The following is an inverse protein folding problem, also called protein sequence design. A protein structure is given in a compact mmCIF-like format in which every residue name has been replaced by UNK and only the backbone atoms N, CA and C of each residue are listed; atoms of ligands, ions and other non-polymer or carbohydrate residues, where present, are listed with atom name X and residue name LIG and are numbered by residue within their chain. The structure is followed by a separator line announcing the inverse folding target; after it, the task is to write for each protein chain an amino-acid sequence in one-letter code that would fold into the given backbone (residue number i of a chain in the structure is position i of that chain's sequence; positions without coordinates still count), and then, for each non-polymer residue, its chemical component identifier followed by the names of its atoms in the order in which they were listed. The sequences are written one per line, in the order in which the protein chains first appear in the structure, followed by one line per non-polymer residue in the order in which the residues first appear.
data_IF_448144540790
#
_entry.id   IF_448144540790
#
_cell.length_a   1.000
_cell.length_b   1.000
_cell.length_c   1.000
_cell.angle_alpha   90.00
_cell.angle_beta   90.00
_cell.angle_gamma   90.00
#
_symmetry.space_group_name_H-M   'P 1'
#
loop_
_entity.id
_entity.type
_entity.pdbx_description
1 polymer ?
#
# COMPACT_ATOMS: atom_id res chain seq x y z
N UNK A 1 -1.85 -8.22 17.51
CA UNK A 1 -1.48 -7.30 16.17
C UNK A 1 -2.47 -7.12 15.55
N UNK A 2 -2.80 -6.06 14.61
CA UNK A 2 -3.20 -6.88 13.11
C UNK A 2 -2.64 -7.28 12.32
N UNK A 3 -3.74 -8.81 11.70
CA UNK A 3 -2.67 -10.06 10.87
C UNK A 3 -2.74 -9.27 9.45
N UNK A 4 -2.32 -10.04 8.43
CA UNK A 4 -2.13 -10.20 6.86
C UNK A 4 -3.01 -9.89 6.27
N UNK A 5 -4.32 -11.25 6.64
CA UNK A 5 -5.48 -11.25 6.51
C UNK A 5 -6.47 -10.14 6.55
N UNK A 6 -6.34 -9.49 7.94
CA UNK A 6 -6.63 -7.99 8.37
C UNK A 6 -6.34 -6.64 7.37
N UNK A 7 -5.07 -6.41 7.35
CA UNK A 7 -4.41 -5.60 6.65
C UNK A 7 -5.33 -5.75 4.61
N UNK A 8 -4.97 -7.10 4.23
CA UNK A 8 -5.70 -7.17 2.93
C UNK A 8 -7.23 -7.00 2.93
N UNK A 9 -7.71 -6.88 3.81
CA UNK A 9 -9.39 -6.93 4.18
C UNK A 9 -9.83 -5.05 4.11
N UNK A 10 -8.93 -4.14 4.95
CA UNK A 10 -8.83 -3.33 4.82
C UNK A 10 -8.37 -2.29 3.53
N UNK A 11 -7.59 -2.93 2.87
CA UNK A 11 -7.04 -2.22 1.44
C UNK A 11 -8.21 -2.41 0.72
N UNK A 12 -9.21 -4.04 0.24
CA UNK A 12 -10.23 -3.93 -0.15
C UNK A 12 -11.25 -3.30 -0.08
N UNK A 13 -11.52 -2.55 1.54
CA UNK A 13 -12.61 -1.49 1.67
C UNK A 13 -12.17 -0.22 1.67
N UNK A 14 -11.19 0.20 0.93
CA UNK A 14 -10.80 1.16 0.65
C UNK A 14 -11.57 2.02 -0.97
N UNK A 15 -12.08 3.04 -0.94
CA UNK A 15 -12.43 3.48 -1.96
C UNK A 15 -11.82 4.29 -3.08
N UNK A 16 -11.03 4.83 -2.58
CA UNK A 16 -10.39 5.72 -3.37
C UNK A 16 -8.20 5.64 -3.17
N UNK A 17 -7.66 5.85 -4.24
CA UNK A 17 -6.19 5.31 -4.64
C UNK A 17 -6.04 5.73 -3.30
N UNK A 18 -5.86 7.42 -3.05
CA UNK A 18 -5.53 7.52 -1.61
C UNK A 18 -5.55 6.79 -0.56
N UNK A 19 -6.57 6.70 -0.11
CA UNK A 19 -6.17 5.94 1.09
C UNK A 19 -5.61 4.82 1.14
N UNK A 20 -6.15 3.61 -0.43
CA UNK A 20 -5.42 2.72 -0.68
C UNK A 20 -3.83 2.55 -0.39
N UNK A 21 -3.23 4.11 -0.85
CA UNK A 21 -1.93 4.31 -1.02
C UNK A 21 -1.28 4.35 0.80
N UNK A 22 -2.24 5.18 1.38
CA UNK A 22 -1.92 5.66 2.82
C UNK A 22 -1.83 4.47 2.99
N UNK A 23 -2.73 3.53 3.47
CA UNK A 23 -2.26 2.55 4.14
C UNK A 23 -1.75 1.58 4.02
N UNK A 24 -1.51 1.05 2.37
CA UNK A 24 -0.54 -0.04 1.79
C UNK A 24 0.84 0.73 2.33
N UNK A 25 1.62 2.46 2.34
CA UNK A 25 2.79 2.97 2.59
C UNK A 25 3.11 2.50 4.07
N UNK A 26 1.94 2.97 4.71
CA UNK A 26 2.15 2.81 6.42
C UNK A 26 2.58 1.15 6.68
N UNK A 27 1.89 0.31 6.07
CA UNK A 27 2.17 -1.19 6.43
C UNK A 27 3.41 -1.55 5.53
N UNK A 28 3.86 -0.92 4.51
CA UNK A 28 5.55 -1.37 3.76
C UNK A 28 6.57 -0.74 4.75
N UNK A 29 6.17 0.75 4.92
CA UNK A 29 7.26 1.60 5.64
C UNK A 29 7.11 1.36 6.71
N UNK A 30 6.37 1.07 7.74
CA UNK A 30 5.87 0.65 9.19
C UNK A 30 6.31 2.62 9.51
N UNK A 31 6.17 3.05 8.69
CA UNK A 31 6.56 4.78 8.96
C UNK A 31 5.49 5.40 10.23
N UNK A 32 6.25 6.77 11.41
CA UNK A 32 4.91 7.54 11.71
C UNK A 32 4.03 8.08 11.33
N UNK A 33 2.71 8.15 10.95
CA UNK A 33 1.86 9.03 10.06
C UNK A 33 2.03 9.85 10.14
N UNK A 34 2.30 11.17 11.27
CA UNK A 34 2.61 12.34 11.42
C UNK A 34 4.25 12.58 10.52
N UNK A 35 4.88 11.72 9.88
CA UNK A 35 6.22 11.62 9.15
C UNK A 35 5.74 11.77 7.90
N UNK A 36 4.49 10.48 7.67
CA UNK A 36 4.24 10.29 6.26
C UNK A 36 3.43 11.66 5.86
N UNK A 37 2.26 12.06 6.40
CA UNK A 37 1.69 13.21 5.91
C UNK A 37 2.68 14.02 5.84
N UNK A 38 3.93 14.45 6.43
CA UNK A 38 4.83 15.91 6.00
C UNK A 38 5.47 15.25 4.38
N UNK A 39 5.40 14.67 4.57
CA UNK A 39 5.87 14.29 2.55
C UNK A 39 5.21 14.97 1.79
N UNK A 40 6.15 15.74 0.63
CA UNK A 40 5.68 16.02 -0.45
C UNK A 40 6.19 15.17 -1.50
N UNK A 41 5.19 15.36 -2.94
CA UNK A 41 5.31 14.53 -3.91
C UNK A 41 7.04 14.33 -4.38
N UNK A 42 7.97 15.06 -4.17
CA UNK A 42 9.21 15.32 -4.73
C UNK A 42 10.28 13.97 -3.67
N UNK A 43 9.43 13.96 -2.45
CA UNK A 43 10.19 12.95 -1.36
C UNK A 43 10.27 11.34 -1.79
N UNK A 44 9.78 11.19 -2.82
CA UNK A 44 9.31 9.91 -3.44
C UNK A 44 10.08 9.40 -4.68
N UNK A 45 11.36 8.92 -4.42
CA UNK A 45 12.31 8.53 -5.42
C UNK A 45 11.94 7.29 -6.53
N UNK A 46 11.53 6.72 -7.15
CA UNK A 46 11.55 5.38 -8.47
C UNK A 46 12.35 5.20 -8.70
N UNK A 47 12.87 3.44 -8.46
CA UNK A 47 14.05 2.69 -8.79
C UNK A 47 13.73 1.09 -9.06
N UNK A 48 14.17 0.43 -9.52
CA UNK A 48 14.06 -0.47 -10.51
C UNK A 48 13.75 -1.42 -9.20
N UNK A 49 13.43 -1.39 -8.41
CA UNK A 49 13.29 -2.23 -7.07
C UNK A 49 11.80 -1.96 -6.42
N UNK A 50 11.32 -0.43 -6.75
CA UNK A 50 10.56 -0.15 -6.22
C UNK A 50 10.73 1.66 -5.70
N UNK A 51 10.17 2.24 -4.72
CA UNK A 51 10.49 3.59 -4.72
C UNK A 51 11.03 3.73 -3.14
N UNK A 52 12.06 4.93 -3.14
CA UNK A 52 12.68 5.27 -1.49
C UNK A 52 11.70 6.28 -0.99
N UNK A 53 11.28 6.31 -0.04
CA UNK A 53 11.18 8.07 0.26
C UNK A 53 11.45 8.33 1.30
N UNK A 54 12.06 9.15 1.24
CA UNK A 54 12.90 10.04 2.10
C UNK A 54 11.66 11.24 3.30
N UNK A 55 12.05 11.08 4.40
CA UNK A 55 11.27 11.96 5.16
C UNK A 55 11.61 13.25 5.14
N UNK A 56 10.89 14.15 4.98
CA UNK A 56 10.52 15.65 4.72
C UNK A 56 11.25 16.32 5.69
N UNK A 57 12.04 17.24 5.74
CA UNK A 57 12.48 18.12 6.74
C UNK A 57 11.64 19.11 7.33
N UNK A 58 10.12 19.19 7.21
CA UNK A 58 9.74 19.27 7.91
C UNK A 58 8.88 18.56 9.42
N UNK A 59 9.42 17.14 9.22
CA UNK A 59 8.65 16.33 10.03
C UNK A 59 9.16 16.73 11.52
N UNK A 60 8.59 16.67 12.41
CA UNK A 60 8.51 17.20 13.89
C UNK A 60 9.48 15.57 14.52
N UNK A 61 9.54 14.65 13.40
CA UNK A 61 10.07 13.26 13.71
C UNK A 61 11.57 13.74 13.40
N UNK A 62 11.61 14.82 12.85
CA UNK A 62 13.54 14.95 12.66
C UNK A 62 14.43 15.22 13.97
N UNK A 63 14.67 14.10 14.63
CA UNK A 63 15.54 14.25 15.78
C UNK A 63 16.52 13.92 14.80
N UNK A 64 17.39 15.24 14.93
CA UNK A 64 18.95 15.37 14.55
C UNK A 64 19.59 14.15 13.70
N UNK A 65 18.66 13.56 12.53
CA UNK A 65 19.09 12.58 11.59
C UNK A 65 18.99 13.64 10.26
N UNK A 66 20.21 12.81 9.79
CA UNK A 66 20.35 12.48 8.05
C UNK A 66 19.45 12.04 7.72
N UNK A 67 18.94 12.22 6.61
CA UNK A 67 17.99 12.26 5.78
C UNK A 67 17.66 10.51 4.82
N UNK A 68 17.71 9.61 5.81
CA UNK A 68 17.50 8.11 5.68
C UNK A 68 15.98 8.18 4.94
N UNK A 69 16.72 7.18 3.85
CA UNK A 69 15.83 7.29 2.77
C UNK A 69 15.25 6.03 3.45
N UNK A 70 13.74 5.11 3.30
CA UNK A 70 13.15 4.29 3.58
C UNK A 70 12.59 3.52 2.23
N UNK A 71 13.28 2.22 2.35
CA UNK A 71 12.53 1.31 0.78
C UNK A 71 11.07 1.09 1.16
N UNK A 72 10.31 1.33 -0.15
CA UNK A 72 8.78 0.61 -0.48
C UNK A 72 9.11 -0.17 -1.55
N UNK A 73 8.54 -1.33 -0.73
CA UNK A 73 8.73 -2.82 -1.29
C UNK A 73 7.27 -3.05 -2.30
N UNK A 74 6.12 -3.87 -1.71
CA UNK A 74 4.93 -4.07 -2.21
C UNK A 74 3.99 -2.89 -2.36
N UNK A 75 4.13 -2.11 -1.60
CA UNK A 75 3.52 -0.74 -1.39
C UNK A 75 3.51 0.11 -2.88
N UNK A 76 4.79 0.10 -3.22
CA UNK A 76 5.05 1.19 -4.08
C UNK A 76 4.27 1.21 -6.15
N UNK A 77 3.39 0.30 -5.94
CA UNK A 77 2.54 0.24 -7.00
C UNK A 77 1.05 0.74 -6.67
N UNK A 78 1.23 0.49 -5.49
CA UNK A 78 0.07 1.66 -4.85
C UNK A 78 0.17 3.08 -4.61
N UNK A 79 1.46 3.43 -4.09
CA UNK A 79 1.49 4.97 -4.33
C UNK A 79 1.76 5.50 -5.79
N UNK A 80 2.42 4.70 -6.46
CA UNK A 80 2.49 5.03 -7.92
C UNK A 80 1.18 5.34 -8.52
N UNK A 81 -0.11 4.53 -8.01
CA UNK A 81 -1.69 4.74 -8.43
C UNK A 81 -1.66 6.05 -8.13
N UNK A 82 -1.15 6.43 -7.04
CA UNK A 82 -2.20 7.53 -6.17
C UNK A 82 -1.65 8.54 -6.77
N UNK A 83 -0.49 8.65 -6.99
CA UNK A 83 0.83 9.41 -7.27
C UNK A 83 0.08 10.23 -8.85
N UNK A 84 -0.59 9.47 -9.58
CA UNK A 84 -0.69 9.30 -11.01
C UNK A 84 -1.97 10.24 -11.42
N UNK A 85 -2.92 10.01 -10.20
CA UNK A 85 -3.77 10.30 -10.12
C UNK A 85 -3.99 11.93 -9.02
N UNK A 86 -3.04 11.81 -8.90
CA UNK A 86 -2.49 13.06 -7.42
C UNK A 86 -3.20 14.56 -7.94
N UNK A 87 -4.24 14.98 -7.72
CA UNK A 87 -4.98 16.45 -8.27
C UNK A 87 -3.21 17.75 -8.59
N UNK A 88 -2.35 17.62 -7.74
CA UNK A 88 -1.46 18.55 -7.77
C UNK A 88 0.14 17.78 -8.12
N UNK A 89 0.05 16.43 -8.96
CA UNK A 89 0.88 15.71 -9.56
C UNK A 89 2.29 16.21 -10.08
N UNK A 90 1.87 17.59 -10.65
CA UNK A 90 3.07 18.57 -11.40
C UNK A 90 3.83 19.47 -10.74
N UNK A 91 2.96 19.19 -9.07
CA UNK A 91 4.01 20.28 -8.36
C UNK A 91 4.99 19.58 -7.55
N UNK A 92 6.33 19.27 -7.44
CA UNK A 92 6.60 18.36 -6.46
C UNK A 92 6.92 19.07 -5.36
N UNK A 93 6.53 20.27 -4.58
CA UNK A 93 6.38 20.68 -3.22
C UNK A 93 5.08 20.51 -3.02
N UNK A 94 4.02 20.05 -3.67
CA UNK A 94 2.79 19.58 -3.19
C UNK A 94 3.23 18.54 -1.60
N UNK A 95 1.38 18.99 -0.96
CA UNK A 95 1.92 17.85 -0.13
C UNK A 95 1.13 16.49 -0.67
N UNK A 96 1.81 15.09 -0.26
CA UNK A 96 1.96 13.79 -1.09
C UNK A 96 0.33 13.34 -0.63
N UNK A 97 -0.31 13.59 0.55
CA UNK A 97 -1.38 13.24 1.18
C UNK A 97 -2.26 14.62 1.17
N UNK A 98 -3.45 14.78 0.10
CA UNK A 98 -4.34 15.67 0.43
C UNK A 98 -5.68 15.67 0.50
N UNK A 99 -6.45 16.84 1.26
CA UNK A 99 -7.99 16.22 1.49
C UNK A 99 -8.01 15.89 -0.03
N UNK A 100 -9.86 16.12 0.19
CA UNK A 100 -10.22 15.43 -1.48
C UNK A 100 -11.58 16.07 -1.94
N UNK A 101 -11.41 17.46 -0.39
CA UNK A 101 -12.46 18.65 -1.09
C UNK A 101 -11.63 19.77 -2.13
N UNK A 102 -12.70 20.53 -2.60
CA UNK A 102 -12.08 21.60 -3.59
C UNK A 102 -10.22 21.88 -3.05
N UNK A 103 -10.41 22.40 -2.02
CA UNK A 103 -9.22 23.31 -1.41
C UNK A 103 -7.69 22.55 -1.41
N UNK A 104 -8.04 21.01 -1.71
CA UNK A 104 -6.94 19.99 -1.62
C UNK A 104 -5.46 20.50 -0.73
N UNK A 105 -6.25 20.43 0.72
CA UNK A 105 -5.68 21.03 1.67
C UNK A 105 -4.94 19.50 2.30
N UNK A 106 -3.01 19.88 2.58
CA UNK A 106 -2.56 18.77 3.32
C UNK A 106 -3.22 18.03 4.55
N UNK A 107 -3.31 16.88 4.55
CA UNK A 107 -4.41 16.25 4.86
C UNK A 107 -3.86 15.80 6.50
N UNK A 108 -4.35 16.62 7.40
CA UNK A 108 -4.35 16.69 8.89
C UNK A 108 -4.06 14.83 9.84
N UNK A 109 -3.63 14.92 10.76
CA UNK A 109 -3.79 13.51 11.58
C UNK A 109 -4.77 13.56 11.74
N UNK A 110 -5.39 14.01 12.50
CA UNK A 110 -6.76 13.74 12.79
C UNK A 110 -7.63 13.40 11.43
N UNK A 111 -7.59 13.82 10.45
CA UNK A 111 -8.44 13.53 9.64
C UNK A 111 -7.90 12.02 8.35
N UNK A 112 -6.95 12.05 9.19
CA UNK A 112 -6.16 10.43 8.59
C UNK A 112 -6.45 9.27 9.49
N UNK A 113 -6.79 10.13 10.92
CA UNK A 113 -7.25 8.85 11.89
C UNK A 113 -8.66 8.74 11.65
N UNK A 114 -9.66 9.50 11.70
CA UNK A 114 -11.21 9.49 10.91
C UNK A 114 -10.84 8.62 9.82
N UNK A 115 -10.23 8.98 8.95
CA UNK A 115 -10.27 7.99 7.07
C UNK A 115 -9.71 6.41 8.12
N UNK A 116 -8.94 6.31 8.37
CA UNK A 116 -8.38 4.74 9.09
C UNK A 116 -9.13 4.14 9.98
N UNK A 117 -9.97 4.74 10.63
CA UNK A 117 -11.05 4.15 12.10
C UNK A 117 -12.39 3.95 11.23
N UNK A 118 -12.35 4.51 10.15
CA UNK A 118 -13.95 4.13 9.51
C UNK A 118 -13.64 3.15 8.48
N UNK A 119 -12.59 3.22 7.61
CA UNK A 119 -11.99 2.14 6.52
C UNK A 119 -11.95 0.54 7.43
N UNK A 120 -11.58 0.60 8.90
CA UNK A 120 -11.65 -0.38 9.56
C UNK A 120 -12.98 -0.97 10.29
N UNK A 121 -13.83 -0.40 10.22
CA UNK A 121 -15.28 -0.59 10.92
C UNK A 121 -15.71 -0.74 9.36
N UNK A 122 -15.40 -0.93 8.72
CA UNK A 122 -15.85 -1.15 7.52
C UNK A 122 -15.67 -2.35 6.90
N UNK A 123 -14.37 -2.15 7.07
CA UNK A 123 -13.61 -4.40 6.79
C UNK A 123 -14.37 -5.35 7.87
N UNK A 124 -15.34 -5.13 8.56
CA UNK A 124 -15.54 -5.98 9.90
C UNK A 124 -14.43 -5.68 10.73
N UNK A 125 -13.40 -5.44 11.02
CA UNK A 125 -12.38 -5.41 12.01
C UNK A 125 -12.71 -4.57 13.39
N UNK A 126 -12.99 -5.79 14.51
CA UNK A 126 -13.28 -4.98 15.62
C UNK A 126 -12.26 -4.58 16.34
N UNK A 127 -11.12 -4.95 16.45
CA UNK A 127 -9.76 -4.34 16.90
C UNK A 127 -9.86 -3.19 16.76
N UNK A 128 -8.73 -2.07 17.31
CA UNK A 128 -8.51 -1.21 17.09
C UNK A 128 -7.73 -0.45 16.18
N UNK A 129 -8.58 -0.48 15.05
CA UNK A 129 -7.35 0.02 13.93
C UNK A 129 -6.61 1.38 13.75
N UNK A 130 -5.81 1.98 14.15
CA UNK A 130 -5.09 3.01 14.03
C UNK A 130 -3.48 2.89 13.75
N UNK A 131 -3.18 4.44 12.94
CA UNK A 131 -1.81 4.42 12.37
C UNK A 131 -1.02 3.57 13.23
N UNK A 132 -0.48 3.88 14.44
CA UNK A 132 0.67 2.53 15.25
C UNK A 132 0.27 1.31 14.81
N UNK A 133 -0.64 1.23 14.28
CA UNK A 133 -1.39 -0.53 14.40
C UNK A 133 -0.71 -1.29 12.96
N UNK A 134 -0.69 0.14 12.14
CA UNK A 134 0.36 -0.40 10.84
C UNK A 134 1.72 -0.61 11.06
N UNK A 135 2.43 0.27 12.40
CA UNK A 135 4.12 0.35 12.65
C UNK A 135 4.10 -1.13 12.75
N UNK A 136 3.22 -1.14 14.01
CA UNK A 136 3.46 -2.75 14.61
C UNK A 136 2.97 -3.62 13.69
N UNK A 137 2.26 -3.66 12.99
CA UNK A 137 2.34 -5.17 11.70
C UNK A 137 3.32 -5.19 11.25
N UNK A 138 3.89 -3.71 10.55
CA UNK A 138 5.70 -3.91 9.43
C UNK A 138 6.43 -4.12 10.36
N UNK A 139 6.55 -4.24 11.63
CA UNK A 139 7.80 -4.40 12.42
C UNK A 139 7.98 -5.72 12.45
N UNK A 140 6.70 -6.53 12.87
CA UNK A 140 6.35 -8.01 13.25
C UNK A 140 6.61 -8.76 12.17
N UNK A 141 6.38 -8.05 10.84
CA UNK A 141 6.50 -9.13 9.53
C UNK A 141 8.07 -8.98 9.37
N UNK A 142 8.53 -8.12 9.30
CA UNK A 142 9.97 -8.15 8.97
C UNK A 142 11.08 -8.66 10.05
N UNK A 143 10.60 -8.71 11.35
CA UNK A 143 10.98 -9.68 12.42
C UNK A 143 10.58 -11.17 11.92
N UNK A 144 9.13 -11.82 11.00
CA UNK A 144 9.37 -12.75 10.77
C UNK A 144 9.77 -13.39 9.63
N UNK A 145 10.04 -12.23 8.40
CA UNK A 145 10.19 -12.22 7.08
C UNK A 145 11.95 -12.82 7.23
N UNK A 146 12.88 -12.82 8.60
CA UNK A 146 14.31 -12.67 8.50
C UNK A 146 14.82 -11.91 8.33
N UNK A 147 14.52 -10.47 8.30
CA UNK A 147 15.27 -9.14 8.65
C UNK A 147 16.22 -9.30 10.28
N UNK A 148 17.50 -9.05 10.15
CA UNK A 148 18.22 -8.62 10.64
C UNK A 148 18.07 -7.20 11.68
N UNK A 149 18.07 -7.45 13.23
CA UNK A 149 18.46 -6.24 13.94
C UNK A 149 18.53 -4.91 13.00
N UNK A 150 19.74 -4.27 12.21
CA UNK A 150 20.28 -3.54 11.22
C UNK A 150 19.55 -3.18 10.74
N UNK A 151 18.42 -4.05 9.64
CA UNK A 151 17.94 -3.52 8.91
C UNK A 151 16.24 -3.27 9.13
N UNK A 152 16.04 -4.02 10.54
CA UNK A 152 14.73 -3.15 10.95
C UNK A 152 15.32 -2.15 11.69
N UNK A 153 16.10 -1.59 12.50
CA UNK A 153 16.37 -0.53 13.11
C UNK A 153 16.55 0.67 11.57
N UNK A 154 17.04 0.36 10.52
CA UNK A 154 16.85 1.42 9.36
C UNK A 154 15.44 1.48 9.37
N UNK A 155 14.63 0.81 8.73
CA UNK A 155 13.76 0.69 8.13
C UNK A 155 12.56 1.27 9.46
N UNK A 156 13.06 1.06 10.27
CA UNK A 156 11.62 1.47 11.08
C UNK A 156 12.31 2.95 11.73
N UNK A 157 13.58 3.66 11.39
CA UNK A 157 14.05 4.73 12.10
C UNK A 157 14.30 4.93 12.85
N UNK A 158 14.97 3.46 14.03
CA UNK A 158 15.69 3.45 14.90
C UNK A 158 17.00 4.13 15.03
N UNK A 159 17.04 4.24 16.36
CA UNK A 159 18.93 5.03 16.82
C UNK A 159 19.90 3.23 16.66
N UNK A 160 20.92 3.53 16.51
CA UNK A 160 21.45 2.23 16.45
C UNK A 160 21.27 1.76 17.61
N UNK A 161 21.71 2.39 18.87
CA UNK A 161 21.66 1.74 20.12
C UNK A 161 20.73 1.44 20.65
N UNK A 162 19.24 1.39 19.82
CA UNK A 162 17.87 1.09 20.50
C UNK A 162 17.50 -0.70 20.63
N UNK A 163 17.78 -1.37 21.62
CA UNK A 163 17.27 -2.64 22.08
C UNK A 163 15.71 -2.86 22.87
N UNK A 164 15.75 -1.48 23.40
CA UNK A 164 14.34 -1.94 24.16
C UNK A 164 13.19 -2.08 23.53
N UNK A 165 13.31 -1.32 21.83
CA UNK A 165 11.93 -1.45 20.88
C UNK A 165 11.86 -2.72 20.57
N UNK A 166 12.74 -3.70 20.26
CA UNK A 166 12.26 -5.32 20.05
C UNK A 166 11.44 -5.79 21.23
N UNK A 167 11.55 -5.44 22.41
CA UNK A 167 10.82 -6.30 23.68
C UNK A 167 9.30 -5.69 23.40
N UNK A 168 8.78 -4.76 23.16
CA UNK A 168 7.69 -4.48 21.93
C UNK A 168 7.04 -5.38 21.29
N UNK A 169 8.09 -5.95 20.48
CA UNK A 169 7.63 -6.88 19.08
C UNK A 169 7.85 -8.03 19.27
N UNK A 170 8.46 -8.71 20.64
CA UNK A 170 9.20 -9.91 21.13
C UNK A 170 7.96 -10.84 21.61
N UNK A 171 6.84 -10.87 21.75
CA UNK A 171 5.48 -11.39 22.09
C UNK A 171 4.95 -12.14 20.63
N UNK A 172 5.85 -12.99 20.60
CA UNK A 172 5.71 -14.27 19.35
C UNK A 172 5.08 -15.42 20.01
N UNK A 173 3.85 -15.36 19.28
CA UNK A 173 2.99 -17.01 19.77
C UNK A 173 4.29 -18.08 19.78
N UNK A 174 4.48 -18.38 20.89
CA UNK A 174 5.44 -19.88 20.76
C UNK A 174 5.34 -21.07 19.21
N UNK A 175 3.80 -20.87 19.02
CA UNK A 175 3.74 -20.95 17.47
C UNK A 175 4.18 -20.91 15.90
N UNK A 176 4.72 -19.42 16.47
CA UNK A 176 5.18 -18.62 15.45
C UNK A 176 6.53 -18.52 15.21
N UNK A 177 7.34 -18.59 16.67
CA UNK A 177 9.00 -18.96 16.57
C UNK A 177 9.37 -20.66 16.58
N UNK A 178 8.47 -21.66 16.61
CA UNK A 178 8.56 -23.05 16.54
C UNK A 178 8.51 -23.37 14.84
N UNK A 179 7.58 -22.78 14.27
CA UNK A 179 7.18 -22.57 13.05
C UNK A 179 8.39 -21.98 12.18
N UNK A 180 9.28 -20.98 12.73
CA UNK A 180 10.36 -20.48 12.22
C UNK A 180 11.37 -21.18 12.60
N UNK A 181 11.55 -22.18 12.92
CA UNK A 181 12.72 -22.24 13.39
C UNK A 181 12.80 -24.01 13.04
N UNK A 182 11.24 -24.90 12.45
CA UNK A 182 11.37 -25.85 11.43
C UNK A 182 11.57 -25.38 10.49
N UNK A 183 11.02 -23.70 10.16
CA UNK A 183 11.55 -23.10 8.42
C UNK A 183 12.69 -22.83 8.08
N UNK A 184 13.87 -22.71 9.36
CA UNK A 184 15.18 -22.13 9.29
C UNK A 184 16.01 -23.87 8.71
N UNK A 185 15.52 -25.11 9.76
CA UNK A 185 16.13 -26.10 9.69
C UNK A 185 15.51 -26.85 8.63
N UNK A 186 14.73 -26.44 7.48
CA UNK A 186 14.24 -27.07 6.47
C UNK A 186 12.94 -28.22 6.96
N UNK A 187 13.09 -28.17 7.64
CA UNK A 187 11.76 -29.35 8.47
C UNK A 187 10.55 -29.07 8.14
N UNK A 188 10.17 -27.70 7.78
CA UNK A 188 9.26 -27.24 7.09
C UNK A 188 9.32 -26.58 5.98
N UNK A 189 8.35 -27.22 4.89
CA UNK A 189 9.08 -26.37 3.26
C UNK A 189 7.76 -25.28 2.79
N UNK A 190 6.79 -25.50 3.64
CA UNK A 190 5.78 -24.50 3.03
C UNK A 190 6.34 -22.98 3.74
N UNK A 191 6.90 -22.72 2.90
CA UNK A 191 7.54 -21.39 2.90
C UNK A 191 6.02 -20.30 2.80
N UNK A 192 5.32 -19.79 3.43
CA UNK A 192 4.49 -19.58 3.81
C UNK A 192 4.61 -18.08 3.80
N UNK A 193 5.64 -17.75 4.11
CA UNK A 193 5.97 -16.13 4.74
C UNK A 193 6.98 -15.41 3.91
N UNK A 194 7.95 -15.81 2.99
CA UNK A 194 8.82 -15.03 2.39
C UNK A 194 7.45 -14.43 1.17
N UNK A 195 7.45 -13.47 1.27
CA UNK A 195 6.86 -12.86 0.37
C UNK A 195 7.94 -12.67 -0.85
N UNK A 196 8.05 -13.71 -1.56
CA UNK A 196 8.58 -13.48 -2.83
C UNK A 196 7.88 -12.39 -3.88
N UNK A 197 8.81 -11.26 -4.34
CA UNK A 197 8.20 -10.07 -4.66
C UNK A 197 8.56 -10.48 -6.23
N UNK A 198 7.50 -10.81 -7.18
CA UNK A 198 7.95 -10.94 -8.59
C UNK A 198 8.26 -9.73 -9.33
N UNK A 199 8.65 -9.36 -10.88
CA UNK A 199 9.12 -8.13 -11.40
C UNK A 199 7.94 -8.25 -12.60
N UNK A 200 6.75 -7.32 -12.79
CA UNK A 200 6.16 -7.50 -13.83
C UNK A 200 7.22 -7.79 -15.11
N UNK A 201 7.06 -8.50 -16.25
CA UNK A 201 7.22 -9.03 -17.54
C UNK A 201 7.43 -7.56 -18.44
N UNK A 202 6.60 -7.03 -17.91
CA UNK A 202 6.27 -5.43 -19.00
C UNK A 202 6.87 -4.33 -18.53
N UNK A 203 6.93 -4.10 -17.56
CA UNK A 203 7.26 -2.52 -16.82
C UNK A 203 7.93 -2.65 -15.44
N UNK A 204 8.57 -4.20 -14.72
CA UNK A 204 9.54 -4.26 -14.14
C UNK A 204 8.91 -3.79 -12.32
N UNK A 205 7.51 -3.55 -12.62
CA UNK A 205 7.31 -3.49 -11.37
C UNK A 205 6.98 -4.36 -10.23
N UNK A 206 7.40 -3.84 -9.22
CA UNK A 206 7.07 -4.97 -8.18
C UNK A 206 5.96 -5.54 -7.82
N UNK A 207 5.74 -7.23 -7.88
CA UNK A 207 4.39 -7.29 -7.58
C UNK A 207 4.55 -8.28 -6.47
N UNK A 208 3.50 -8.56 -6.06
CA UNK A 208 3.29 -9.91 -4.90
C UNK A 208 2.95 -11.04 -5.83
N UNK A 209 2.83 -12.01 -5.36
CA UNK A 209 3.18 -13.62 -6.03
C UNK A 209 1.04 -13.59 -6.18
N UNK A 210 0.72 -13.12 -5.71
CA UNK A 210 -1.06 -13.38 -5.75
C UNK A 210 -1.58 -11.89 -6.69
N UNK A 211 -0.84 -10.88 -7.03
CA UNK A 211 -1.04 -9.86 -7.92
C UNK A 211 -1.97 -10.30 -9.10
N UNK A 212 -3.08 -9.85 -9.74
CA UNK A 212 -4.05 -10.68 -10.72
C UNK A 212 -3.46 -9.73 -11.56
N UNK A 213 -3.13 -8.10 -11.41
CA UNK A 213 -3.33 -7.13 -12.28
C UNK A 213 -1.49 -6.56 -11.74
N UNK A 214 -1.01 -5.62 -12.83
CA UNK A 214 0.22 -5.18 -12.58
C UNK A 214 -0.62 -3.54 -12.10
N UNK A 215 0.00 -2.95 -11.06
CA UNK A 215 -0.74 -2.07 -10.65
C UNK A 215 0.42 -1.14 -11.08
N UNK A 216 1.50 -0.91 -11.85
CA UNK A 216 1.83 0.34 -12.92
C UNK A 216 1.05 0.33 -14.23
N UNK A 217 1.16 -1.34 -14.68
CA UNK A 217 0.94 -1.11 -16.49
C UNK A 217 -0.26 -2.12 -16.73
N UNK A 218 -1.30 -2.13 -15.75
CA UNK A 218 -2.53 -2.67 -15.83
C UNK A 218 -2.56 -3.80 -16.22
N UNK A 219 -1.09 -5.02 -16.92
CA UNK A 219 -0.71 -5.68 -17.49
C UNK A 219 -1.79 -7.02 -16.17
N UNK A 220 -2.67 -7.88 -17.37
CA UNK A 220 -3.25 -9.02 -16.90
C UNK A 220 -2.17 -10.25 -16.47
N UNK A 221 -1.78 -10.40 -15.22
CA UNK A 221 -0.82 -11.64 -14.44
C UNK A 221 -1.41 -12.61 -14.85
N UNK A 222 -2.85 -12.85 -14.35
CA UNK A 222 -3.06 -14.46 -14.08
C UNK A 222 -3.89 -15.07 -15.32
N UNK A 223 -4.09 -16.17 -15.61
CA UNK A 223 -5.10 -16.31 -16.83
C UNK A 223 -6.55 -16.82 -16.40
N UNK A 224 -6.61 -16.87 -15.20
CA UNK A 224 -8.04 -17.25 -14.70
C UNK A 224 -8.85 -15.73 -14.89
N UNK A 225 -8.39 -14.55 -14.72
CA UNK A 225 -8.46 -13.08 -14.84
C UNK A 225 -8.53 -12.72 -16.29
N UNK A 226 -7.94 -13.36 -17.14
CA UNK A 226 -7.74 -13.17 -18.64
C UNK A 226 -9.42 -13.62 -19.09
N UNK A 227 -9.62 -14.69 -18.33
CA UNK A 227 -10.23 -15.35 -19.22
C UNK A 227 -11.83 -14.92 -18.43
N UNK A 228 -11.56 -14.55 -17.52
CA UNK A 228 -13.13 -13.59 -16.75
C UNK A 228 -13.16 -12.36 -17.48
N UNK A 229 -12.45 -11.42 -17.97
CA UNK A 229 -11.94 -10.36 -18.92
C UNK A 229 -12.50 -11.03 -20.65
N UNK A 230 -12.09 -11.67 -20.99
CA UNK A 230 -12.56 -12.14 -22.35
C UNK A 230 -14.06 -12.42 -22.06
N UNK A 231 -14.79 -12.75 -21.03
CA UNK A 231 -16.23 -13.30 -21.32
C UNK A 231 -16.85 -12.21 -21.03
N UNK A 232 -16.29 -10.59 -20.48
CA UNK A 232 -16.34 -9.59 -20.73
C UNK A 232 -16.58 -9.14 -22.28
N UNK A 233 -16.11 -8.94 -22.65
CA UNK A 233 -15.25 -8.65 -23.91
C UNK A 233 -16.06 -9.34 -25.46
N UNK A 234 -16.34 -10.43 -25.17
CA UNK A 234 -16.88 -11.26 -26.12
C UNK A 234 -18.21 -10.92 -26.03
N UNK A 235 -19.04 -10.73 -24.81
CA UNK A 235 -20.25 -10.11 -24.71
C UNK A 235 -20.78 -8.85 -24.66
N UNK A 236 -19.22 -7.79 -24.99
CA UNK A 236 -19.58 -6.33 -24.94
C UNK A 236 -20.41 -6.28 -26.61
N UNK A 237 -19.94 -6.91 -27.28
CA UNK A 237 -20.78 -5.89 -28.48
C UNK A 237 -22.34 -6.22 -28.50
N UNK A 238 -23.01 -7.49 -27.91
CA UNK A 238 -24.27 -7.54 -27.65
C UNK A 238 -24.78 -6.71 -26.19
N UNK A 239 -23.96 -6.05 -25.88
CA UNK A 239 -24.40 -5.40 -24.41
C UNK A 239 -24.27 -4.11 -25.41
N UNK A 240 -23.49 -3.83 -25.94
CA UNK A 240 -23.13 -2.57 -26.52
C UNK A 240 -24.63 -2.03 -28.12
N UNK A 241 -25.24 -3.56 -27.97
CA UNK A 241 -26.12 -3.20 -29.12
C UNK A 241 -27.24 -3.06 -28.38
N UNK A 242 -27.73 -3.96 -27.48
CA UNK A 242 -28.77 -3.61 -26.24
C UNK A 242 -28.78 -2.12 -25.74
N UNK A 243 -27.90 -1.48 -25.44
CA UNK A 243 -27.94 -0.30 -25.08
C UNK A 243 -28.36 0.82 -26.38
N UNK A 244 -27.58 0.80 -27.17
CA UNK A 244 -27.89 1.31 -28.76
C UNK A 244 -29.61 0.91 -28.67
N UNK A 245 -29.77 0.21 -28.58
CA UNK A 245 -31.30 -0.15 -28.70
C UNK A 245 -32.38 0.95 -28.01
N UNK A 246 -31.56 0.53 -26.64
CA UNK A 246 -32.70 1.56 -25.54
C UNK A 246 -32.80 3.07 -25.88
N UNK A 247 -33.67 3.63 -25.70
CA UNK A 247 -33.54 5.36 -25.90
C UNK A 247 -33.35 6.16 -24.86
N UNK A 248 -33.01 5.36 -23.34
CA UNK A 248 -32.15 5.72 -22.43
C UNK A 248 -30.63 5.60 -22.46
N UNK A 249 -30.35 4.76 -23.04
CA UNK A 249 -28.98 4.14 -23.47
C UNK A 249 -28.75 5.08 -24.74
N UNK A 250 -29.11 6.06 -25.43
CA UNK A 250 -28.53 6.57 -26.85
C UNK A 250 -28.60 7.93 -26.03
N UNK A 251 -29.16 8.20 -25.06
CA UNK A 251 -29.48 9.49 -24.74
C UNK A 251 -28.19 9.95 -23.55
N UNK A 252 -27.22 8.40 -22.95
CA UNK A 252 -26.46 8.33 -21.91
C UNK A 252 -25.45 8.78 -23.26
N UNK A 253 -25.42 7.86 -24.16
CA UNK A 253 -23.88 8.26 -25.07
C UNK A 253 -23.79 9.70 -25.91
N UNK A 254 -25.06 9.67 -26.03
CA UNK A 254 -25.42 11.34 -26.68
C UNK A 254 -25.09 12.80 -25.51
N UNK A 255 -25.02 12.48 -24.42
CA UNK A 255 -24.56 12.72 -23.25
C UNK A 255 -23.28 13.40 -23.03
N UNK A 256 -22.47 11.64 -23.49
CA UNK A 256 -21.01 12.07 -23.24
C UNK A 256 -20.38 11.77 -24.68
N UNK A 257 -20.79 12.42 -25.66
CA UNK A 257 -19.95 12.93 -26.67
C UNK A 257 -19.88 14.23 -26.96
N UNK A 258 -21.34 14.98 -26.04
CA UNK A 258 -21.96 16.29 -25.76
C UNK A 258 -20.70 17.28 -25.06
N UNK A 259 -19.73 16.32 -24.38
CA UNK A 259 -18.52 17.05 -23.53
C UNK A 259 -17.41 17.15 -23.92
N UNK A 260 -17.20 17.01 -25.11
CA UNK A 260 -15.66 17.31 -26.06
C UNK A 260 -16.06 18.46 -26.47
#
# INVERSE_FOLDING_TARGET
LLTREELDRLLASCRHPRDVALIAVLADSGMRIGALLSCRIKNVVFNQYGAIIYISSTSRSKKNAEAKGIPLTWSTGKLNQWLAVHPLKDEPEAAMWVTRNKNMEPLSYKSARIAIKKIGEKAGIKKRVNPHSFRHLAITHWILDGYNEQEIKHRAAWSRGSTQMFKVYGNYTDKEINDRIYEKCGLKTEDRRHVTLKKCPRCSNVLKPNDRFCSQCSLVLDHKTKDEIGKYEDNLPEILRLVMQSEKGREMLDAMNSKE
#
